data_IF_831511650175
#
_entry.id   IF_831511650175
#
_cell.length_a   1.000
_cell.length_b   1.000
_cell.length_c   1.000
_cell.angle_alpha   90.00
_cell.angle_beta   90.00
_cell.angle_gamma   90.00
#
_symmetry.space_group_name_H-M   'P 1'
#
loop_
_entity.id
_entity.type
_entity.pdbx_description
1 polymer ?
#
# COMPACT_ATOMS: atom_id res chain seq x y z
N UNK A 1 -7.24 22.83 -12.77
CA UNK A 1 -8.86 22.79 -11.83
C UNK A 1 -8.59 21.02 -11.69
N UNK A 2 -7.53 20.46 -10.64
CA UNK A 2 -7.75 18.92 -10.06
C UNK A 2 -8.84 18.13 -9.15
N UNK A 3 -10.39 18.44 -9.99
CA UNK A 3 -11.43 17.72 -8.93
C UNK A 3 -11.26 16.29 -9.02
N UNK A 4 -10.47 16.01 -7.81
CA UNK A 4 -10.10 14.46 -7.49
C UNK A 4 -11.77 14.36 -7.38
N UNK A 5 -12.09 12.82 -7.99
CA UNK A 5 -13.49 12.53 -7.49
C UNK A 5 -13.62 12.33 -6.53
N UNK A 6 -14.82 12.11 -6.13
CA UNK A 6 -15.44 12.08 -4.34
C UNK A 6 -14.91 10.42 -4.09
N UNK A 7 -14.40 10.19 -3.03
CA UNK A 7 -13.22 9.04 -2.47
C UNK A 7 -12.28 8.73 -3.00
N UNK A 8 -11.81 9.22 -4.26
CA UNK A 8 -10.23 9.16 -4.56
C UNK A 8 -9.55 9.41 -3.46
N UNK A 9 -7.98 8.27 -3.34
CA UNK A 9 -6.89 8.60 -2.29
C UNK A 9 -6.08 9.08 -3.03
N UNK A 10 -5.40 10.09 -2.21
CA UNK A 10 -4.32 11.12 -3.18
C UNK A 10 -3.03 10.91 -2.00
N UNK A 11 -1.85 10.65 -2.06
CA UNK A 11 -1.13 10.56 -1.44
C UNK A 11 0.43 10.92 -1.72
N UNK A 12 0.87 11.80 -1.31
CA UNK A 12 2.01 12.27 -2.04
C UNK A 12 2.12 13.09 -3.37
N UNK A 13 1.18 13.28 -3.69
CA UNK A 13 0.83 13.35 -5.48
C UNK A 13 0.72 12.46 -5.98
N UNK A 14 0.13 11.66 -6.13
CA UNK A 14 -0.21 10.34 -6.15
C UNK A 14 -1.66 10.35 -5.91
N UNK A 15 -2.22 9.47 -7.19
CA UNK A 15 -3.34 8.95 -6.64
C UNK A 15 -3.73 7.43 -6.71
N UNK A 16 -4.14 7.01 -5.98
CA UNK A 16 -3.62 5.48 -5.29
C UNK A 16 -5.36 4.71 -5.89
N UNK A 17 -5.06 3.64 -6.16
CA UNK A 17 -6.27 2.71 -7.14
C UNK A 17 -5.71 1.15 -6.23
N UNK A 18 -6.82 0.67 -6.02
CA UNK A 18 -6.54 -0.67 -5.14
C UNK A 18 -7.47 -1.59 -6.57
N UNK A 19 -6.67 -2.71 -6.70
CA UNK A 19 -7.47 -3.93 -7.95
C UNK A 19 -8.57 -4.45 -6.82
N UNK A 20 -9.79 -5.10 -7.51
CA UNK A 20 -10.43 -5.44 -6.52
C UNK A 20 -10.07 -6.97 -5.78
N UNK A 21 -9.14 -7.61 -6.01
CA UNK A 21 -8.02 -8.49 -5.05
C UNK A 21 -7.73 -8.06 -4.11
N UNK A 22 -6.43 -7.01 -4.18
CA UNK A 22 -5.97 -6.55 -3.17
C UNK A 22 -7.18 -5.41 -2.50
N UNK A 23 -8.20 -5.16 -2.92
CA UNK A 23 -9.07 -4.18 -1.84
C UNK A 23 -10.10 -5.70 -0.81
N UNK A 24 -10.26 -6.69 -1.07
CA UNK A 24 -11.05 -7.89 -0.63
C UNK A 24 -9.78 -8.19 0.50
N UNK A 25 -8.43 -8.50 0.20
CA UNK A 25 -7.48 -8.74 0.56
C UNK A 25 -7.07 -8.02 2.39
N UNK A 26 -7.34 -6.84 1.47
CA UNK A 26 -7.27 -5.41 2.66
C UNK A 26 -8.69 -5.35 3.57
N UNK A 27 -9.96 -5.61 3.07
CA UNK A 27 -11.19 -5.90 3.68
C UNK A 27 -11.79 -6.99 4.63
N UNK A 28 -10.76 -7.62 4.40
CA UNK A 28 -10.69 -9.05 5.23
C UNK A 28 -9.66 -9.06 6.23
N UNK A 29 -8.62 -8.61 5.80
CA UNK A 29 -7.77 -7.78 7.03
C UNK A 29 -8.15 -6.89 8.37
N UNK A 30 -9.19 -5.85 7.43
CA UNK A 30 -9.30 -4.78 8.57
C UNK A 30 -10.49 -5.85 9.09
N UNK A 31 -11.72 -6.42 9.00
CA UNK A 31 -12.49 -7.23 9.25
C UNK A 31 -11.65 -8.35 10.82
N UNK A 32 -10.82 -8.88 10.34
CA UNK A 32 -10.05 -9.80 11.36
C UNK A 32 -9.55 -8.88 12.27
N UNK A 33 -8.96 -7.48 12.20
CA UNK A 33 -8.19 -6.68 13.22
C UNK A 33 -9.64 -6.21 13.80
N UNK A 34 -10.96 -5.56 13.46
CA UNK A 34 -11.66 -5.26 14.46
C UNK A 34 -12.26 -6.74 15.52
N UNK A 35 -12.73 -8.22 14.96
CA UNK A 35 -12.85 -9.02 15.18
C UNK A 35 -11.92 -9.14 16.42
N UNK A 36 -10.32 -9.18 15.69
CA UNK A 36 -9.53 -9.21 17.61
C UNK A 36 -9.64 -8.38 18.43
N UNK A 37 -9.45 -6.87 18.04
CA UNK A 37 -9.82 -5.93 19.09
C UNK A 37 -10.87 -5.72 19.74
N UNK A 38 -12.09 -6.45 19.27
CA UNK A 38 -13.41 -6.86 20.23
C UNK A 38 -13.27 -7.28 21.24
N UNK A 39 -12.75 -8.86 21.17
CA UNK A 39 -12.65 -9.79 21.73
C UNK A 39 -11.11 -9.86 23.01
N UNK A 40 -10.03 -8.98 22.13
CA UNK A 40 -8.96 -8.73 23.04
C UNK A 40 -8.50 -7.23 22.85
N UNK A 41 -8.77 -6.01 23.47
CA UNK A 41 -9.41 -4.50 22.84
C UNK A 41 -7.56 -4.07 23.70
N UNK A 42 -6.76 -4.74 24.58
CA UNK A 42 -5.07 -4.74 25.28
C UNK A 42 -4.26 -5.10 23.97
N UNK A 43 -4.55 -6.59 23.52
CA UNK A 43 -3.51 -7.42 23.11
C UNK A 43 -3.88 -7.36 21.67
N UNK A 44 -4.54 -6.87 20.80
CA UNK A 44 -5.12 -6.92 19.71
C UNK A 44 -4.11 -6.21 18.85
N UNK A 45 -3.43 -5.46 19.79
CA UNK A 45 -2.06 -4.77 18.67
C UNK A 45 -0.64 -5.40 18.36
N UNK A 46 -0.50 -6.64 19.25
CA UNK A 46 0.42 -7.38 18.75
C UNK A 46 0.31 -8.46 18.23
N UNK A 47 -0.98 -8.54 18.05
CA UNK A 47 -1.27 -9.80 16.57
C UNK A 47 -1.03 -9.57 15.17
N UNK A 48 -0.13 -10.68 14.79
CA UNK A 48 0.02 -10.58 13.16
C UNK A 48 -1.07 -9.87 12.86
N UNK A 49 -2.14 -10.00 12.44
CA UNK A 49 -2.92 -9.47 11.66
C UNK A 49 -3.21 -7.67 11.76
N UNK A 50 -2.87 -7.34 12.81
CA UNK A 50 -2.67 -6.18 13.15
C UNK A 50 -1.50 -5.62 12.61
N UNK A 51 -0.10 -6.45 13.03
CA UNK A 51 1.20 -5.73 12.20
C UNK A 51 1.08 -5.65 10.62
N UNK A 52 0.09 -6.75 10.22
CA UNK A 52 0.20 -6.92 8.92
C UNK A 52 -0.63 -5.73 8.33
N UNK A 53 -1.87 -5.41 8.58
CA UNK A 53 -2.65 -4.23 8.86
C UNK A 53 -2.00 -2.76 8.46
N UNK A 54 -1.08 -3.30 9.46
CA UNK A 54 -0.33 -1.46 9.62
C UNK A 54 0.75 -1.28 8.64
N UNK A 55 1.09 -2.47 8.09
CA UNK A 55 2.72 -2.44 7.17
C UNK A 55 1.90 -2.54 5.72
N UNK A 56 0.75 -3.12 5.50
CA UNK A 56 0.30 -2.73 4.27
C UNK A 56 -0.17 -1.22 4.23
N UNK A 57 -0.86 -0.77 4.98
CA UNK A 57 -1.07 0.67 4.81
C UNK A 57 0.09 1.66 4.68
N UNK A 58 1.16 1.73 5.50
CA UNK A 58 2.12 1.96 5.62
C UNK A 58 3.00 1.91 4.20
N UNK A 59 2.64 0.70 3.81
CA UNK A 59 3.45 0.56 2.29
C UNK A 59 2.74 1.33 1.51
N UNK A 60 1.75 1.13 1.20
CA UNK A 60 0.91 1.30 -0.04
C UNK A 60 0.30 2.58 0.11
N UNK A 61 0.05 3.29 1.21
CA UNK A 61 -0.35 5.14 1.22
C UNK A 61 0.96 5.82 1.36
N UNK A 62 1.84 5.17 2.09
CA UNK A 62 3.00 6.44 2.48
C UNK A 62 4.29 5.77 1.77
N UNK A 63 5.07 4.66 1.70
CA UNK A 63 6.50 4.81 1.46
C UNK A 63 6.28 4.21 -0.33
N UNK A 64 5.46 3.53 -1.34
CA UNK A 64 5.22 3.68 -2.36
C UNK A 64 5.50 5.01 -2.79
N UNK A 65 3.83 5.57 -2.24
CA UNK A 65 3.84 7.19 -2.99
C UNK A 65 4.89 7.92 -2.83
N UNK A 66 5.70 8.04 -2.20
CA UNK A 66 7.25 8.74 -1.68
C UNK A 66 8.13 8.54 -3.19
N UNK A 67 8.17 7.17 -3.42
CA UNK A 67 9.24 6.81 -4.78
C UNK A 67 8.77 5.74 -5.48
N UNK A 68 7.62 5.92 -5.92
CA UNK A 68 6.65 4.37 -6.73
C UNK A 68 8.20 3.46 -7.73
N UNK A 69 9.02 4.51 -8.49
CA UNK A 69 10.05 4.07 -9.00
C UNK A 69 11.40 3.51 -8.64
N UNK A 70 11.74 3.76 -6.96
CA UNK A 70 12.53 3.42 -6.51
C UNK A 70 12.98 1.82 -6.70
N UNK A 71 14.48 1.68 -6.77
CA UNK A 71 14.94 0.33 -7.46
C UNK A 71 14.60 -0.73 -6.24
N UNK A 72 14.69 -0.78 -5.21
CA UNK A 72 14.22 -1.44 -4.02
C UNK A 72 12.34 -2.02 -4.44
N UNK A 73 11.86 -1.53 -5.35
CA UNK A 73 10.74 -2.29 -5.73
C UNK A 73 10.89 -2.84 -7.03
N UNK A 74 12.05 -2.98 -7.66
CA UNK A 74 12.10 -4.04 -9.03
C UNK A 74 12.16 -4.80 -8.61
N UNK A 75 11.70 -6.18 -8.91
CA UNK A 75 11.28 -7.58 -8.83
C UNK A 75 12.27 -8.77 -9.42
N UNK A 76 13.34 -8.00 -10.16
CA UNK A 76 14.13 -8.53 -11.05
C UNK A 76 13.53 -9.38 -12.01
N UNK A 77 14.03 -10.66 -12.44
CA UNK A 77 13.37 -11.44 -13.38
C UNK A 77 12.77 -12.40 -12.94
N UNK A 78 12.56 -12.27 -11.74
CA UNK A 78 11.61 -13.88 -10.86
C UNK A 78 9.62 -14.41 -11.92
N UNK A 79 9.58 -13.09 -11.42
CA UNK A 79 8.07 -12.90 -11.90
C UNK A 79 8.51 -13.07 -13.76
N UNK A 80 9.10 -13.08 -14.74
CA UNK A 80 9.45 -13.08 -16.22
C UNK A 80 9.71 -12.04 -16.75
N UNK A 81 10.20 -12.06 -17.62
CA UNK A 81 10.56 -10.17 -18.71
C UNK A 81 9.38 -9.59 -19.18
N UNK A 82 8.81 -10.23 -19.34
CA UNK A 82 7.41 -9.77 -19.80
C UNK A 82 6.51 -9.11 -18.72
N UNK A 83 6.67 -9.17 -17.58
CA UNK A 83 6.44 -8.46 -16.14
C UNK A 83 7.35 -7.76 -15.51
N UNK A 84 7.93 -7.08 -16.41
CA UNK A 84 8.95 -6.45 -15.80
C UNK A 84 8.66 -4.94 -15.00
N UNK A 85 7.23 -4.48 -15.86
CA UNK A 85 6.38 -3.29 -15.46
C UNK A 85 5.71 -3.22 -14.31
N UNK A 86 5.72 -4.89 -13.67
CA UNK A 86 4.49 -4.85 -12.46
C UNK A 86 6.28 -4.76 -11.25
N UNK A 87 6.02 -3.96 -9.99
CA UNK A 87 6.53 -3.50 -9.26
C UNK A 87 6.46 -4.62 -7.73
N UNK A 88 7.01 -4.98 -6.90
CA UNK A 88 6.93 -5.26 -5.29
C UNK A 88 7.42 -4.40 -4.28
N UNK A 89 6.61 -4.33 -3.15
CA UNK A 89 7.32 -4.10 -1.89
C UNK A 89 7.26 -5.15 -1.02
N UNK A 90 8.31 -5.34 -0.51
CA UNK A 90 8.73 -6.39 0.72
C UNK A 90 8.46 -5.70 2.10
N UNK A 91 7.74 -6.55 2.62
CA UNK A 91 7.65 -6.56 4.59
C UNK A 91 7.74 -8.06 4.87
N UNK A 92 8.15 -7.32 6.58
CA UNK A 92 8.10 -9.11 7.44
C UNK A 92 8.93 -10.56 6.23
N UNK A 93 9.98 -10.23 5.23
CA UNK A 93 10.68 -10.99 5.08
C UNK A 93 9.82 -11.92 3.63
N UNK A 94 8.23 -12.02 4.47
CA UNK A 94 7.74 -13.24 3.70
C UNK A 94 6.60 -13.05 2.57
N UNK A 95 6.05 -11.29 2.75
CA UNK A 95 5.13 -10.69 2.03
C UNK A 95 6.26 -9.78 0.28
N UNK A 96 4.98 -9.97 0.07
CA UNK A 96 4.77 -9.36 -1.26
C UNK A 96 3.93 -8.74 -1.29
N UNK A 97 3.72 -7.03 -1.64
CA UNK A 97 2.57 -6.22 -2.47
C UNK A 97 3.14 -6.16 -3.67
N UNK A 98 2.50 -6.15 -4.57
CA UNK A 98 2.61 -6.22 -6.43
C UNK A 98 1.68 -5.00 -6.51
N UNK A 99 2.38 -4.02 -7.32
CA UNK A 99 1.66 -3.02 -7.83
C UNK A 99 2.56 -2.52 -9.53
N UNK A 100 1.70 -1.65 -9.96
CA UNK A 100 2.20 -0.87 -10.98
C UNK A 100 1.66 0.75 -11.15
N UNK A 101 2.38 1.59 -11.52
CA UNK A 101 2.55 3.01 -11.72
C UNK A 101 2.33 3.14 -12.90
N UNK A 102 1.97 4.64 -13.14
CA UNK A 102 2.00 5.16 -14.22
C UNK A 102 2.51 6.96 -14.10
N UNK A 103 3.93 7.22 -13.77
CA UNK A 103 4.32 8.67 -13.96
C UNK A 103 3.97 9.74 -14.74
N UNK A 104 3.65 9.68 -15.70
CA UNK A 104 2.38 11.28 -16.31
C UNK A 104 1.03 11.46 -15.92
N UNK A 105 1.05 9.98 -15.71
CA UNK A 105 -0.70 10.62 -14.64
C UNK A 105 -0.43 10.57 -13.43
N UNK A 106 0.47 10.38 -12.42
CA UNK A 106 0.51 10.45 -11.27
C UNK A 106 -0.57 9.51 -10.61
N UNK A 107 -0.37 7.76 -10.63
CA UNK A 107 -1.72 7.38 -10.68
C UNK A 107 -0.72 6.00 -10.06
N UNK A 108 -1.19 5.40 -8.84
CA UNK A 108 -0.58 3.94 -8.75
C UNK A 108 -1.79 2.85 -8.47
N UNK A 109 -1.40 1.55 -9.10
CA UNK A 109 -2.37 0.63 -8.73
C UNK A 109 -1.72 -0.09 -8.18
N UNK A 110 -2.13 -0.56 -6.21
CA UNK A 110 -2.24 -1.61 -5.55
C UNK A 110 -2.87 -2.89 -6.03
N UNK A 111 -2.24 -3.90 -6.42
CA UNK A 111 -2.65 -5.13 -7.38
C UNK A 111 -3.04 -6.34 -5.99
N UNK A 112 -1.99 -6.97 -5.68
CA UNK A 112 -2.23 -7.82 -4.94
C UNK A 112 -1.37 -8.28 -3.79
N UNK A 113 -1.09 -9.06 -2.61
CA UNK A 113 -0.33 -9.24 -2.07
C UNK A 113 -0.43 -10.93 -1.43
N UNK A 114 0.70 -11.41 -1.50
CA UNK A 114 0.36 -13.11 -0.96
C UNK A 114 -0.19 -12.52 0.78
N UNK A 115 -0.58 -13.77 0.95
CA UNK A 115 -1.24 -13.97 2.25
C UNK A 115 -0.63 -15.50 3.13
N UNK A 116 -1.15 -15.61 4.35
CA UNK A 116 -0.92 -16.79 4.59
C UNK A 116 -1.11 -17.94 4.18
N UNK A 117 -1.60 -18.08 3.58
CA UNK A 117 -2.71 -19.09 2.90
C UNK A 117 -2.01 -19.56 1.35
N UNK A 118 -1.50 -18.65 0.58
CA UNK A 118 -0.16 -18.61 0.23
C UNK A 118 1.04 -19.04 0.56
N UNK A 119 1.15 -18.16 1.70
CA UNK A 119 2.32 -18.80 2.50
C UNK A 119 2.84 -20.24 3.04
N UNK A 120 1.21 -21.14 3.22
CA UNK A 120 1.32 -22.27 3.81
C UNK A 120 1.11 -22.99 2.82
N UNK A 121 0.97 -23.19 1.30
CA UNK A 121 0.93 -24.08 0.61
C UNK A 121 1.80 -24.29 -0.19
N UNK A 122 2.57 -23.63 -0.01
CA UNK A 122 4.34 -23.78 -0.33
C UNK A 122 5.89 -23.35 0.35
N UNK A 123 6.53 -24.19 0.17
CA UNK A 123 7.89 -24.18 1.06
C UNK A 123 8.86 -23.21 0.56
N UNK A 124 8.65 -22.24 -0.47
CA UNK A 124 9.79 -21.26 -1.19
C UNK A 124 9.44 -20.14 -0.99
N UNK A 125 10.44 -19.04 -1.08
CA UNK A 125 10.62 -17.59 -1.28
C UNK A 125 9.83 -17.08 -2.57
N UNK A 126 9.68 -18.44 -3.68
CA UNK A 126 9.41 -17.85 -5.05
C UNK A 126 7.84 -18.01 -5.29
N UNK A 127 6.76 -18.24 -4.23
CA UNK A 127 5.85 -19.20 -4.44
C UNK A 127 4.78 -17.28 -4.39
N UNK A 128 5.18 -16.26 -4.14
CA UNK A 128 4.41 -15.23 -3.90
C UNK A 128 4.26 -14.32 -5.89
N UNK A 129 5.40 -14.85 -6.51
CA UNK A 129 5.82 -15.11 -7.76
C UNK A 129 5.06 -15.45 -8.86
N UNK A 130 5.49 -17.41 -8.59
CA UNK A 130 4.31 -17.84 -8.73
C UNK A 130 3.04 -17.72 -8.72
N UNK A 131 2.61 -17.69 -7.44
CA UNK A 131 0.76 -17.34 -7.44
C UNK A 131 0.84 -16.02 -8.37
N UNK A 132 1.23 -14.90 -8.34
CA UNK A 132 0.76 -13.84 -8.95
C UNK A 132 0.73 -13.68 -10.36
N UNK A 133 2.16 -14.42 -10.91
CA UNK A 133 2.11 -15.00 -12.58
C UNK A 133 1.15 -15.62 -13.06
N UNK A 134 0.65 -16.71 -12.40
CA UNK A 134 -0.81 -17.03 -12.47
C UNK A 134 -1.50 -16.84 -12.95
N UNK A 135 -1.96 -15.97 -11.82
CA UNK A 135 -2.85 -14.96 -11.59
C UNK A 135 -3.27 -13.59 -12.95
N UNK A 136 -1.58 -13.23 -13.67
CA UNK A 136 -1.46 -12.18 -14.41
C UNK A 136 -1.79 -13.66 -15.44
N UNK A 137 -1.05 -14.75 -15.70
CA UNK A 137 -1.89 -15.45 -17.32
C UNK A 137 -3.20 -15.61 -17.13
N UNK A 138 -3.73 -15.76 -15.98
CA UNK A 138 -5.51 -15.99 -16.26
C UNK A 138 -6.09 -14.43 -16.32
N UNK A 139 -5.44 -13.38 -16.69
CA UNK A 139 -6.16 -12.07 -16.62
C UNK A 139 -6.76 -11.05 -15.69
N UNK A 140 -6.11 -11.39 -14.59
CA UNK A 140 -6.83 -11.30 -13.32
C UNK A 140 -6.11 -11.30 -11.94
N UNK A 141 -5.14 -10.33 -11.85
CA UNK A 141 -5.35 -8.60 -12.40
C UNK A 141 -4.92 -8.33 -13.84
N UNK A 142 -5.89 -7.70 -14.80
CA UNK A 142 -5.32 -7.57 -16.00
C UNK A 142 -3.73 -6.84 -15.97
N UNK A 143 -2.67 -7.39 -17.43
CA UNK A 143 -1.57 -6.55 -17.58
C UNK A 143 -1.62 -5.85 -17.95
N UNK A 144 -2.76 -5.36 -19.04
CA UNK A 144 -2.76 -4.29 -19.49
C UNK A 144 -3.12 -2.77 -18.76
N UNK A 145 -2.38 -1.91 -18.76
CA UNK A 145 -2.38 -0.31 -18.33
C UNK A 145 -3.51 -0.07 -17.78
N UNK A 146 -4.10 0.04 -19.26
CA UNK A 146 -5.46 0.51 -19.35
C UNK A 146 -6.84 -0.53 -18.47
N UNK A 147 -6.51 -1.40 -19.02
CA UNK A 147 -7.85 -2.53 -18.14
C UNK A 147 -7.67 -3.24 -16.67
N UNK A 148 -6.64 -2.49 -16.00
CA UNK A 148 -5.93 -2.66 -15.10
C UNK A 148 -6.66 -1.62 -14.23
N UNK A 149 -6.64 -0.05 -14.98
CA UNK A 149 -6.65 0.76 -13.77
C UNK A 149 -8.25 0.75 -13.77
N UNK A 150 -9.23 0.73 -15.07
CA UNK A 150 -10.84 0.38 -14.82
C UNK A 150 -11.15 -0.65 -14.06
N UNK A 151 -10.49 -1.55 -13.94
CA UNK A 151 -10.88 -2.78 -12.99
C UNK A 151 -11.11 -2.13 -11.85
N UNK A 152 -9.95 -1.20 -11.15
CA UNK A 152 -9.41 -0.89 -10.17
C UNK A 152 -10.42 0.71 -9.89
N UNK A 153 -11.13 1.17 -10.52
CA UNK A 153 -11.70 2.83 -9.91
C UNK A 153 -13.04 2.41 -9.39
N UNK A 154 -13.57 1.03 -9.42
CA UNK A 154 -14.54 0.59 -8.83
C UNK A 154 -14.26 0.45 -7.48
N UNK A 155 -13.40 0.21 -6.86
CA UNK A 155 -12.85 0.09 -5.33
C UNK A 155 -13.19 1.51 -4.82
N UNK A 156 -12.48 2.58 -5.21
CA UNK A 156 -12.17 4.26 -4.75
C UNK A 156 -13.01 4.29 -3.65
N UNK A 157 -14.42 4.50 -3.32
CA UNK A 157 -15.10 4.81 -2.48
C UNK A 157 -15.14 3.45 -1.34
N UNK A 158 -14.53 2.91 -1.27
CA UNK A 158 -14.39 1.54 -0.49
C UNK A 158 -12.82 1.81 0.23
N UNK A 159 -12.25 2.01 -1.00
CA UNK A 159 -10.34 1.78 -0.66
C UNK A 159 -10.62 3.25 0.34
N UNK A 160 -11.26 4.63 0.38
CA UNK A 160 -11.25 5.51 0.99
C UNK A 160 -11.76 5.48 2.62
N UNK A 161 -12.39 4.61 2.65
CA UNK A 161 -13.34 3.99 3.91
C UNK A 161 -12.30 3.34 4.82
N UNK A 162 -11.27 2.32 3.71
CA UNK A 162 -10.28 1.69 4.77
C UNK A 162 -8.93 2.13 5.04
N UNK A 163 -8.66 3.09 4.23
CA UNK A 163 -7.26 4.19 4.40
C UNK A 163 -7.48 5.21 5.38
N UNK A 164 -6.91 5.18 6.48
CA UNK A 164 -6.67 6.10 7.59
C UNK A 164 -6.90 7.65 7.12
N UNK A 165 -7.48 8.31 7.24
CA UNK A 165 -7.89 9.28 6.84
C UNK A 165 -6.21 10.35 6.64
N UNK A 166 -5.47 10.29 5.78
CA UNK A 166 -4.03 11.01 5.42
C UNK A 166 -4.27 12.37 6.70
N UNK A 167 -3.09 12.41 7.47
CA UNK A 167 -2.54 12.96 8.64
C UNK A 167 -2.82 14.38 7.94
N UNK A 168 -3.65 15.45 8.07
CA UNK A 168 -3.86 16.68 7.50
C UNK A 168 -2.31 17.35 7.95
N UNK A 169 -1.58 17.84 6.92
CA UNK A 169 -0.57 18.26 7.11
C UNK A 169 -0.07 18.96 8.08
N UNK A 170 0.81 18.44 9.43
CA UNK A 170 1.40 19.01 10.87
C UNK A 170 1.62 20.51 10.42
N UNK A 171 0.62 21.14 10.99
CA UNK A 171 1.13 22.37 10.80
C UNK A 171 2.55 22.17 12.04
N UNK A 172 3.34 23.07 11.09
CA UNK A 172 4.96 23.49 11.95
C UNK A 172 4.50 23.71 13.13
N UNK A 173 4.76 23.33 14.33
CA UNK A 173 4.75 23.60 15.67
C UNK A 173 5.97 24.92 15.61
N UNK A 174 5.67 25.63 15.48
CA UNK A 174 6.84 26.59 15.31
C UNK A 174 7.46 27.06 16.69
N UNK A 175 8.81 26.75 16.36
CA UNK A 175 10.05 26.34 17.26
C UNK A 175 10.21 27.71 18.09
N UNK A 176 9.63 28.30 19.26
CA UNK A 176 9.69 29.86 19.55
C UNK A 176 11.12 29.70 19.44
N UNK A 177 11.85 30.64 19.55
CA UNK A 177 13.52 30.78 19.81
C UNK A 177 13.00 31.67 21.11
N UNK A 178 13.66 31.14 22.09
CA UNK A 178 13.66 31.84 23.25
C UNK A 178 15.27 32.63 22.88
N UNK A 179 14.71 34.13 22.82
CA UNK A 179 15.60 35.51 22.88
C UNK A 179 16.12 35.54 24.58
N UNK A 180 17.53 35.05 24.15
CA UNK A 180 18.46 35.51 25.50
C UNK A 180 18.88 36.89 25.99
N UNK A 181 18.27 37.04 27.12
CA UNK A 181 17.97 38.45 27.74
C UNK A 181 19.59 38.92 27.68
N UNK A 182 19.77 40.54 27.67
CA UNK A 182 21.61 40.67 27.50
C UNK A 182 21.51 41.30 28.90
N UNK A 183 23.49 41.22 29.34
CA UNK A 183 23.67 41.13 30.53
C UNK A 183 23.45 42.80 30.35
N UNK A 184 23.28 43.38 31.78
CA UNK A 184 23.38 44.51 32.77
C UNK A 184 24.94 45.18 32.96
N UNK A 185 24.87 46.62 32.24
CA UNK A 185 25.98 46.94 32.54
C UNK A 185 26.84 47.12 34.33
N UNK A 186 28.09 46.83 34.40
CA UNK A 186 28.51 47.59 35.35
C UNK A 186 28.68 49.26 35.53
#
# INVERSE_FOLDING_TARGET
>A
MTGGRPGTVVCHGWTIYAHPLFLAQLTALVVEVEAQKSKDAAGYLGKNATKRLAAMLQLGFEKIPQNPAGSEYEQGGTLGAEYKHWRRAKFFQQYRLFFRFHSRSKTIVLAWVNDDDTLRSFDSKDDAYRTFRKLLNSGNPPDSWEDLLKASQSGDTTLAKLTPKAAAPTAKVGRRLKTKKPPKPH
#
